data_IF_533859729571
#
_entry.id   IF_533859729571
#
_cell.length_a   1.000
_cell.length_b   1.000
_cell.length_c   1.000
_cell.angle_alpha   90.00
_cell.angle_beta   90.00
_cell.angle_gamma   90.00
#
_symmetry.space_group_name_H-M   'P 1'
#
loop_
_entity.id
_entity.type
_entity.pdbx_description
1 polymer ?
#
# COMPACT_ATOMS: atom_id res chain seq x y z
N UNK A 1 18.18 1.94 -26.20
CA UNK A 1 18.03 2.10 -25.63
C UNK A 1 17.85 1.34 -25.05
N UNK A 2 17.54 1.51 -24.31
CA UNK A 2 17.94 0.94 -23.89
C UNK A 2 18.56 1.09 -22.77
N UNK A 3 18.87 1.07 -22.53
CA UNK A 3 19.15 1.37 -21.66
C UNK A 3 19.62 1.15 -20.64
N UNK A 4 19.42 1.01 -20.44
CA UNK A 4 19.60 1.21 -19.24
C UNK A 4 21.31 0.95 -18.70
N UNK A 5 21.76 1.39 -17.87
CA UNK A 5 22.69 1.11 -17.45
C UNK A 5 22.36 0.70 -15.80
N UNK A 6 22.86 -0.19 -15.03
CA UNK A 6 22.83 -0.97 -14.23
C UNK A 6 22.32 0.33 -13.01
N UNK A 7 23.10 1.07 -12.95
CA UNK A 7 23.08 2.26 -11.72
C UNK A 7 21.62 2.80 -12.00
N UNK A 8 21.62 3.42 -12.91
CA UNK A 8 20.34 3.78 -13.48
C UNK A 8 18.90 3.14 -12.79
N UNK A 9 18.98 2.10 -13.39
CA UNK A 9 17.88 0.90 -13.47
C UNK A 9 17.38 1.09 -11.93
N UNK A 10 18.51 0.72 -11.11
CA UNK A 10 18.58 1.00 -9.46
C UNK A 10 17.89 2.03 -9.11
N UNK A 11 18.42 3.15 -9.68
CA UNK A 11 17.49 4.39 -9.31
C UNK A 11 16.44 4.79 -9.29
N UNK A 12 15.46 4.07 -10.91
CA UNK A 12 14.40 4.15 -11.66
C UNK A 12 13.06 3.28 -10.59
N UNK A 13 14.18 1.58 -9.87
CA UNK A 13 13.76 0.86 -9.34
C UNK A 13 13.28 1.38 -7.86
N UNK A 14 14.18 2.07 -7.39
CA UNK A 14 14.14 2.69 -5.82
C UNK A 14 12.77 3.89 -5.80
N UNK A 15 12.70 4.65 -6.82
CA UNK A 15 11.89 5.76 -7.19
C UNK A 15 10.32 5.46 -7.70
N UNK A 16 10.60 4.16 -7.98
CA UNK A 16 9.48 2.99 -8.71
C UNK A 16 8.73 2.47 -7.51
N UNK A 17 9.28 2.04 -6.61
CA UNK A 17 8.81 1.85 -5.01
C UNK A 17 8.37 3.00 -4.14
N UNK A 18 8.79 3.86 -4.29
CA UNK A 18 8.65 4.96 -3.51
C UNK A 18 6.97 5.38 -4.28
N UNK A 19 7.00 5.75 -5.37
CA UNK A 19 5.84 6.07 -5.78
C UNK A 19 4.86 4.86 -5.64
N UNK A 20 5.21 3.38 -5.52
CA UNK A 20 4.07 2.31 -5.16
C UNK A 20 3.51 2.89 -4.14
N UNK A 21 4.87 2.87 -3.04
CA UNK A 21 4.41 2.70 -1.64
C UNK A 21 3.45 4.31 -1.47
N UNK A 22 3.66 5.13 -1.80
CA UNK A 22 2.67 6.76 -1.50
C UNK A 22 1.29 6.30 -2.18
N UNK A 23 1.25 5.42 -3.89
CA UNK A 23 -0.08 5.06 -4.02
C UNK A 23 -0.77 4.59 -2.90
N UNK A 24 0.14 3.17 -2.68
CA UNK A 24 -0.92 2.30 -1.59
C UNK A 24 -1.19 2.97 -0.27
N UNK A 25 -0.30 3.66 -0.05
CA UNK A 25 -0.85 4.65 1.52
C UNK A 25 -2.00 5.57 1.20
N UNK A 26 -2.02 5.93 0.15
CA UNK A 26 -3.69 6.68 -0.29
C UNK A 26 -4.51 6.04 0.03
N UNK A 27 -4.34 4.83 -1.31
CA UNK A 27 -5.43 3.79 -1.21
C UNK A 27 -5.88 3.04 0.05
N UNK A 28 -4.72 3.09 1.24
CA UNK A 28 -5.31 2.02 2.28
C UNK A 28 -5.67 3.26 3.28
N UNK A 29 -5.22 4.36 3.14
CA UNK A 29 -6.65 5.58 4.00
C UNK A 29 -7.71 6.18 3.42
N UNK A 30 -7.92 5.76 2.27
CA UNK A 30 -9.30 5.61 1.49
C UNK A 30 -9.93 4.62 2.22
N UNK A 31 -9.66 3.86 2.22
CA UNK A 31 -10.31 2.52 1.68
C UNK A 31 -10.70 2.35 3.84
N UNK A 32 -9.83 2.69 4.33
CA UNK A 32 -9.98 3.31 6.29
C UNK A 32 -11.02 4.06 5.71
N UNK A 33 -11.08 5.36 4.92
CA UNK A 33 -12.17 6.24 5.60
C UNK A 33 -13.67 5.53 5.00
N UNK A 34 -13.61 4.85 4.04
CA UNK A 34 -15.16 4.23 3.51
C UNK A 34 -15.52 2.77 5.14
N UNK A 35 -14.47 2.21 5.01
CA UNK A 35 -14.92 1.63 6.32
C UNK A 35 -15.42 2.55 7.33
N UNK A 36 -14.95 3.14 7.72
CA UNK A 36 -15.66 3.63 8.92
C UNK A 36 -17.14 4.51 8.54
N UNK A 37 -17.36 5.05 7.71
CA UNK A 37 -18.43 5.57 6.71
C UNK A 37 -19.50 4.64 6.72
N UNK A 38 -19.10 3.16 6.29
CA UNK A 38 -20.37 1.99 6.21
C UNK A 38 -20.31 1.34 7.38
N UNK A 39 -19.63 1.70 8.40
CA UNK A 39 -19.84 1.27 10.12
C UNK A 39 -20.81 1.90 10.92
N UNK A 40 -21.15 3.12 9.77
CA UNK A 40 -21.85 3.94 11.22
C UNK A 40 -23.51 4.26 10.18
N UNK A 41 -23.02 3.48 9.40
CA UNK A 41 -24.89 3.54 8.74
C UNK A 41 -24.90 2.10 8.94
N UNK A 42 -26.18 2.00 9.57
CA UNK A 42 -27.20 0.85 9.58
C UNK A 42 -28.19 1.10 8.73
N UNK A 43 -28.25 -0.33 8.06
CA UNK A 43 -28.04 -1.22 8.22
C UNK A 43 -26.45 -1.61 7.72
N UNK A 44 -26.11 -2.33 8.23
CA UNK A 44 -24.49 -2.34 7.61
C UNK A 44 -24.65 -3.98 7.26
N UNK A 45 -23.99 -3.48 6.13
CA UNK A 45 -23.28 -4.86 5.21
C UNK A 45 -22.47 -4.93 5.57
N UNK A 46 -22.21 -6.67 6.52
CA UNK A 46 -21.48 -7.16 6.94
C UNK A 46 -20.21 -7.49 5.99
N UNK A 47 -20.91 -8.27 4.48
CA UNK A 47 -19.86 -9.03 3.84
C UNK A 47 -18.81 -8.08 3.23
N UNK A 48 -19.98 -6.93 3.00
CA UNK A 48 -19.10 -5.45 2.12
C UNK A 48 -17.60 -5.65 2.86
N UNK A 49 -18.58 -5.03 4.16
CA UNK A 49 -17.57 -4.74 5.52
C UNK A 49 -16.01 -5.35 5.10
N UNK A 50 -16.80 -6.49 5.67
CA UNK A 50 -15.17 -7.90 5.74
C UNK A 50 -14.44 -7.28 4.29
N UNK A 51 -15.08 -7.48 3.33
CA UNK A 51 -14.54 -7.77 1.97
C UNK A 51 -13.67 -6.51 2.04
N UNK A 52 -13.58 -5.70 2.64
CA UNK A 52 -13.04 -4.23 2.32
C UNK A 52 -11.65 -4.35 3.73
N UNK A 53 -12.46 -4.63 4.56
CA UNK A 53 -11.25 -4.63 5.53
C UNK A 53 -10.08 -6.19 5.55
N UNK A 54 -10.71 -6.68 4.40
CA UNK A 54 -9.81 -7.87 4.25
C UNK A 54 -8.72 -6.95 3.35
N UNK A 55 -9.07 -6.32 1.98
CA UNK A 55 -8.28 -5.24 1.32
C UNK A 55 -7.58 -4.58 1.82
N UNK A 56 -7.71 -3.61 3.12
CA UNK A 56 -7.00 -3.16 3.62
C UNK A 56 -5.94 -3.96 4.54
N UNK A 57 -6.34 -4.82 4.83
CA UNK A 57 -4.85 -6.08 5.43
C UNK A 57 -4.05 -6.35 4.50
N UNK A 58 -4.69 -6.42 2.77
CA UNK A 58 -3.66 -6.67 2.02
C UNK A 58 -2.76 -5.92 1.83
N UNK A 59 -3.43 -4.54 1.60
CA UNK A 59 -2.44 -3.06 1.50
C UNK A 59 -1.46 -2.65 2.56
N UNK A 60 -1.87 -2.99 3.76
CA UNK A 60 -1.29 -2.99 4.52
C UNK A 60 0.11 -3.84 4.41
N UNK A 61 -0.29 -5.02 4.42
CA UNK A 61 0.94 -6.12 4.08
C UNK A 61 1.64 -5.57 2.75
N UNK A 62 1.27 -5.12 1.90
CA UNK A 62 2.32 -4.95 0.48
C UNK A 62 2.76 -3.29 1.22
N UNK A 63 2.38 -2.45 1.79
CA UNK A 63 3.18 -1.31 2.12
C UNK A 63 4.16 -1.84 3.34
N UNK A 64 4.16 -2.78 4.39
CA UNK A 64 5.03 -2.94 5.16
C UNK A 64 6.30 -3.53 4.46
N UNK A 65 6.01 -4.27 2.75
CA UNK A 65 6.43 -5.33 2.53
C UNK A 65 7.77 -4.58 1.64
N UNK A 66 7.20 -3.08 1.35
CA UNK A 66 8.23 -1.98 0.38
C UNK A 66 8.53 -1.22 1.28
N UNK A 67 8.25 -1.03 2.54
CA UNK A 67 9.18 -0.45 3.59
C UNK A 67 10.18 -0.81 3.79
N UNK A 68 9.83 -2.26 3.99
CA UNK A 68 10.88 -3.08 4.38
C UNK A 68 12.17 -3.04 2.97
N UNK A 69 11.76 -3.26 2.29
CA UNK A 69 12.70 -3.14 1.44
C UNK A 69 13.67 -2.00 0.88
N UNK A 70 12.59 -0.84 1.40
CA UNK A 70 13.46 0.35 1.21
C UNK A 70 14.21 0.98 2.30
N UNK A 71 14.14 0.37 3.66
CA UNK A 71 14.65 0.78 4.70
C UNK A 71 15.04 -0.81 5.26
N UNK A 72 15.95 -1.37 4.29
CA UNK A 72 16.17 -2.55 5.53
C UNK A 72 17.40 -2.84 6.63
N UNK A 73 17.83 -1.65 6.89
CA UNK A 73 18.46 -1.34 7.93
C UNK A 73 18.49 -1.21 9.75
N UNK A 74 17.15 -0.54 9.16
CA UNK A 74 16.11 -0.44 10.08
C UNK A 74 16.03 -0.62 11.30
N UNK A 75 15.71 -2.47 11.31
CA UNK A 75 14.98 -3.05 11.89
C UNK A 75 16.24 -3.08 13.31
N UNK A 76 17.48 -3.08 12.77
CA UNK A 76 18.42 -3.39 14.11
C UNK A 76 18.11 -3.46 15.14
#
# INVERSE_FOLDING_TARGET
MMVNSAGTAMDLDIEALKAKLAALKIEHRDLDEVIARLAERPPVDQLELQRLKKRKLLLKDRIIKIESELLPDIIA
#
